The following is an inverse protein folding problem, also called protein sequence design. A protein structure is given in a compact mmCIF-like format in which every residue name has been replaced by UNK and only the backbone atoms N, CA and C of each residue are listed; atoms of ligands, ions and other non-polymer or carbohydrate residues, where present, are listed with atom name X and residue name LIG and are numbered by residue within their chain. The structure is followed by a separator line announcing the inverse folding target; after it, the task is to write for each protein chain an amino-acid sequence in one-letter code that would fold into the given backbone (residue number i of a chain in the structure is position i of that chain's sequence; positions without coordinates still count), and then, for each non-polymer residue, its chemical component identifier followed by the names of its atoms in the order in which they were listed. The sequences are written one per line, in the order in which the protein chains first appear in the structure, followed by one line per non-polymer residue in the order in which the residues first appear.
data_IF_138881906626
#
_entry.id   IF_138881906626
#
_cell.length_a   1.000
_cell.length_b   1.000
_cell.length_c   1.000
_cell.angle_alpha   90.00
_cell.angle_beta   90.00
_cell.angle_gamma   90.00
#
_symmetry.space_group_name_H-M   'P 1'
#
loop_
_entity.id
_entity.type
_entity.pdbx_description
1 polymer ?
#
# COMPACT_ATOMS: atom_id res chain seq x y z
N UNK A 1 4.61 2.17 -14.11
CA UNK A 1 2.72 3.08 -14.05
C UNK A 1 2.17 2.16 -12.74
N UNK A 2 2.35 0.77 -13.28
CA UNK A 2 1.69 0.29 -12.60
C UNK A 2 1.92 0.55 -10.50
N UNK A 3 2.89 0.32 -9.99
CA UNK A 3 3.44 0.50 -8.69
C UNK A 3 3.52 2.25 -8.03
N UNK A 4 3.02 3.09 -8.92
CA UNK A 4 2.53 3.96 -8.45
C UNK A 4 1.75 4.24 -8.79
N UNK A 5 0.51 3.33 -9.69
CA UNK A 5 -1.24 3.44 -9.14
C UNK A 5 -1.40 2.94 -8.18
N UNK A 6 -0.57 1.28 -7.41
CA UNK A 6 -0.59 1.35 -6.30
C UNK A 6 -0.96 1.71 -5.62
N UNK A 7 0.20 2.74 -5.33
CA UNK A 7 0.00 3.39 -4.01
C UNK A 7 -0.50 4.56 -3.87
N UNK A 8 -1.27 5.51 -5.48
CA UNK A 8 -2.10 6.21 -4.95
C UNK A 8 -3.04 5.92 -4.88
N UNK A 9 -3.61 4.59 -5.27
CA UNK A 9 -4.65 3.70 -4.80
C UNK A 9 -4.69 3.55 -3.57
N UNK A 10 -3.59 2.83 -2.91
CA UNK A 10 -3.31 2.52 -1.05
C UNK A 10 -3.48 4.02 -0.39
N UNK A 11 -3.07 5.11 -1.01
CA UNK A 11 -3.05 6.16 -0.06
C UNK A 11 -4.59 6.53 0.20
N UNK A 12 -5.14 6.73 -0.88
CA UNK A 12 -6.39 7.09 -0.87
C UNK A 12 -7.61 6.18 -0.07
N UNK A 13 -6.85 4.86 -0.37
CA UNK A 13 -7.47 4.01 0.27
C UNK A 13 -7.74 4.15 1.95
N UNK A 14 -6.35 4.45 2.52
CA UNK A 14 -6.47 4.56 3.62
C UNK A 14 -6.93 5.79 4.36
N UNK A 15 -6.92 7.56 3.48
CA UNK A 15 -7.49 8.12 4.19
C UNK A 15 -9.31 8.14 3.54
N UNK A 16 -9.73 7.22 2.93
CA UNK A 16 -11.10 7.07 2.42
C UNK A 16 -11.71 6.06 3.65
N UNK A 17 -10.98 4.91 4.40
CA UNK A 17 -11.44 4.23 5.58
C UNK A 17 -10.68 5.31 7.05
N UNK A 18 -9.91 5.97 6.86
CA UNK A 18 -9.92 6.43 8.28
C UNK A 18 -10.80 7.82 8.53
N UNK A 19 -10.60 8.39 7.27
CA UNK A 19 -11.72 10.04 7.70
C UNK A 19 -13.43 9.90 7.32
N UNK A 20 -14.08 10.74 7.62
CA UNK A 20 -15.30 11.04 7.59
C UNK A 20 -16.22 9.52 7.57
N UNK A 21 -15.77 9.04 8.19
CA UNK A 21 -16.10 7.36 7.97
C UNK A 21 -16.32 6.28 6.97
N UNK A 22 -15.26 6.18 6.36
CA UNK A 22 -15.51 5.53 5.28
C UNK A 22 -16.11 6.31 3.94
N UNK A 23 -15.65 7.66 3.93
CA UNK A 23 -16.14 8.92 3.25
C UNK A 23 -15.92 9.32 2.24
N UNK A 24 -15.93 10.94 1.63
CA UNK A 24 -15.66 11.92 1.15
C UNK A 24 -14.55 12.35 1.44
N UNK A 25 -13.31 12.62 0.30
CA UNK A 25 -12.06 12.54 0.39
C UNK A 25 -11.73 13.60 -0.79
N UNK A 26 -10.39 14.36 -0.73
CA UNK A 26 -10.29 15.15 -1.74
C UNK A 26 -9.33 14.42 -2.46
N UNK A 27 -9.76 13.68 -4.04
CA UNK A 27 -9.41 13.02 -4.70
C UNK A 27 -7.97 14.53 -5.51
N UNK A 28 -6.71 13.68 -5.77
CA UNK A 28 -5.53 13.99 -6.09
C UNK A 28 -5.23 13.00 -7.13
N UNK A 29 -5.58 13.25 -8.32
CA UNK A 29 -5.13 12.53 -9.45
C UNK A 29 -4.11 13.14 -10.53
N UNK A 30 -3.82 14.22 -10.46
CA UNK A 30 -2.52 15.01 -10.97
C UNK A 30 -2.21 15.72 -9.70
N UNK A 31 -0.35 16.82 -10.22
CA UNK A 31 -0.01 17.26 -9.47
C UNK A 31 -0.62 18.95 -9.22
N UNK A 32 -1.25 19.48 -8.24
CA UNK A 32 -1.96 20.77 -8.23
C UNK A 32 -1.03 21.68 -8.58
N UNK A 33 -1.31 22.85 -9.76
CA UNK A 33 -0.37 23.73 -10.19
C UNK A 33 -0.99 24.99 -9.74
N UNK A 34 -2.52 25.29 -9.95
CA UNK A 34 -3.64 26.35 -9.62
C UNK A 34 -3.65 25.62 -8.40
N UNK A 35 -3.98 28.11 -8.02
CA UNK A 35 -4.35 27.86 -6.65
C UNK A 35 -6.49 26.98 -6.46
N UNK A 36 -6.93 26.96 -7.66
CA UNK A 36 -8.37 26.24 -7.76
C UNK A 36 -7.57 24.82 -7.66
N UNK A 37 -6.72 24.31 -8.41
CA UNK A 37 -6.20 22.68 -7.78
C UNK A 37 -6.51 22.33 -6.49
N UNK A 38 -4.90 23.54 -5.85
CA UNK A 38 -4.85 23.39 -4.44
C UNK A 38 -6.09 23.53 -3.52
N UNK A 39 -7.07 24.27 -3.79
CA UNK A 39 -8.26 24.17 -3.06
C UNK A 39 -9.53 23.47 -3.37
N UNK A 40 -9.21 22.34 -4.12
CA UNK A 40 -10.15 21.43 -4.62
C UNK A 40 -10.98 20.76 -3.57
N UNK A 41 -11.95 20.64 -3.15
CA UNK A 41 -13.09 20.04 -2.29
C UNK A 41 -13.29 18.95 -2.60
N UNK A 42 -13.84 18.38 -1.42
CA UNK A 42 -14.30 16.80 -1.17
C UNK A 42 -14.72 16.09 -2.44
N UNK A 43 -14.81 14.93 -2.61
CA UNK A 43 -15.21 13.90 -3.75
C UNK A 43 -16.08 13.34 -3.21
N UNK A 44 -17.19 13.03 -3.41
CA UNK A 44 -18.51 12.16 -3.48
C UNK A 44 -17.65 10.66 -2.87
N UNK A 45 -18.24 9.98 -1.39
CA UNK A 45 -17.73 8.38 -1.74
C UNK A 45 -17.04 7.21 -2.15
N UNK A 46 -18.57 7.45 -3.40
CA UNK A 46 -18.27 6.53 -4.57
C UNK A 46 -17.40 6.90 -5.16
N UNK A 47 -17.35 8.14 -5.43
CA UNK A 47 -16.21 8.46 -6.64
C UNK A 47 -14.54 8.08 -6.31
N UNK A 48 -14.82 8.23 -5.25
CA UNK A 48 -13.52 7.93 -4.38
C UNK A 48 -13.51 6.90 -4.67
N UNK A 49 -13.92 5.59 -4.11
CA UNK A 49 -13.96 4.52 -4.14
C UNK A 49 -13.74 4.12 -5.38
N UNK A 50 -14.16 4.41 -6.56
CA UNK A 50 -14.29 4.33 -7.75
C UNK A 50 -12.76 4.26 -7.92
N UNK A 51 -12.34 5.60 -8.04
CA UNK A 51 -11.01 5.79 -8.23
C UNK A 51 -9.90 4.98 -7.69
N UNK A 52 -9.78 4.58 -6.37
CA UNK A 52 -9.10 3.26 -5.68
C UNK A 52 -9.30 2.59 -6.30
N UNK A 53 -10.62 1.54 -6.73
CA UNK A 53 -10.33 0.60 -7.27
C UNK A 53 -9.87 0.66 -8.99
N UNK A 54 -10.03 1.31 -9.46
CA UNK A 54 -9.59 1.32 -11.00
C UNK A 54 -8.02 1.72 -10.67
N UNK A 55 -7.33 2.44 -9.76
CA UNK A 55 -5.96 2.18 -9.58
C UNK A 55 -5.55 0.87 -8.91
N UNK A 56 -6.00 0.35 -8.43
CA UNK A 56 -5.64 -0.78 -7.56
C UNK A 56 -5.74 -2.20 -8.81
N UNK A 57 -7.09 -2.10 -9.66
CA UNK A 57 -6.93 -3.33 -10.17
C UNK A 57 -6.12 -3.01 -11.93
N UNK A 58 -5.60 -1.54 -12.03
CA UNK A 58 -4.67 -1.31 -12.63
C UNK A 58 -3.28 -2.35 -12.44
N UNK A 59 -3.17 -2.14 -11.10
CA UNK A 59 -1.61 -2.54 -10.17
C UNK A 59 -1.93 -4.07 -10.41
N UNK A 60 -3.07 -4.80 -10.27
CA UNK A 60 -3.75 -5.87 -9.85
C UNK A 60 -3.15 -6.69 -11.18
N UNK A 61 -3.40 -6.41 -12.40
CA UNK A 61 -3.34 -6.55 -13.38
C UNK A 61 -1.95 -6.49 -14.19
N UNK A 62 -0.76 -5.96 -14.01
CA UNK A 62 0.14 -5.31 -14.11
C UNK A 62 1.21 -5.68 -13.67
N UNK A 63 1.41 -5.95 -12.42
CA UNK A 63 2.58 -6.05 -11.17
C UNK A 63 2.60 -7.97 -11.13
N UNK A 64 4.24 -7.58 -11.32
CA UNK A 64 4.38 -9.46 -11.31
C UNK A 64 3.81 -9.71 -10.00
N UNK A 65 3.48 -11.16 -9.84
CA UNK A 65 3.15 -12.05 -8.36
C UNK A 65 4.79 -12.01 -7.89
N UNK A 66 4.71 -12.75 -6.24
CA UNK A 66 5.55 -12.81 -5.41
C UNK A 66 6.76 -13.85 -6.82
N UNK A 67 7.97 -12.80 -6.19
CA UNK A 67 9.00 -14.02 -6.94
C UNK A 67 9.32 -14.02 -8.15
N UNK A 68 8.36 -13.28 -8.94
CA UNK A 68 8.52 -13.13 -10.32
C UNK A 68 9.12 -11.88 -11.16
N UNK A 69 9.75 -11.62 -10.03
CA UNK A 69 10.06 -9.62 -11.05
C UNK A 69 11.39 -9.94 -11.56
N UNK A 70 11.63 -10.10 -12.86
CA UNK A 70 12.83 -10.50 -13.37
C UNK A 70 14.18 -9.86 -12.68
N UNK A 71 14.19 -8.65 -12.01
CA UNK A 71 15.14 -8.54 -11.34
C UNK A 71 15.39 -8.97 -10.17
N UNK A 72 14.95 -10.01 -9.41
CA UNK A 72 14.58 -10.48 -8.32
C UNK A 72 14.55 -9.47 -7.36
N UNK A 73 13.94 -8.97 -7.03
CA UNK A 73 13.97 -7.55 -6.03
C UNK A 73 12.59 -7.90 -5.09
N UNK A 74 12.61 -8.28 -4.11
CA UNK A 74 11.84 -8.54 -3.18
C UNK A 74 10.58 -8.13 -2.77
N UNK A 75 11.45 -6.32 -2.84
CA UNK A 75 11.10 -5.16 -2.11
C UNK A 75 9.85 -4.49 -2.60
N UNK A 76 9.74 -4.83 -3.95
CA UNK A 76 9.13 -4.74 -4.88
C UNK A 76 7.38 -4.69 -4.64
N UNK A 77 6.57 -3.81 -4.96
CA UNK A 77 4.97 -4.20 -4.76
C UNK A 77 4.33 -5.24 -5.82
N UNK A 78 3.85 -5.97 -5.40
CA UNK A 78 3.04 -7.32 -6.18
C UNK A 78 1.94 -7.57 -6.26
N UNK A 79 1.60 -8.16 -7.74
CA UNK A 79 0.15 -7.95 -8.24
C UNK A 79 -0.80 -8.61 -6.44
N UNK A 80 0.09 -9.70 -5.73
CA UNK A 80 -1.06 -10.02 -4.63
C UNK A 80 -1.59 -9.19 -3.25
N UNK A 81 -0.29 -7.57 -3.13
CA UNK A 81 -0.79 -6.70 -2.69
C UNK A 81 -1.70 -6.14 -2.84
N UNK A 82 -1.80 -5.95 -4.44
CA UNK A 82 -2.84 -4.69 -5.02
C UNK A 82 -4.20 -5.83 -5.26
N UNK A 83 -4.15 -7.12 -5.08
CA UNK A 83 -5.44 -7.87 -4.94
C UNK A 83 -5.93 -7.38 -3.26
N UNK A 84 -4.48 -8.01 -2.45
CA UNK A 84 -5.31 -7.54 -1.08
C UNK A 84 -6.28 -6.43 -0.55
N UNK A 85 -5.70 -5.31 -0.91
CA UNK A 85 -5.98 -4.20 -1.03
C UNK A 85 -7.32 -3.94 -1.78
N UNK A 86 -7.59 -4.47 -2.72
CA UNK A 86 -9.04 -4.63 -3.61
C UNK A 86 -9.76 -5.22 -2.91
N UNK A 87 -9.57 -6.47 -2.10
CA UNK A 87 -10.66 -7.39 -1.77
C UNK A 87 -11.30 -6.72 -0.32
N UNK A 88 -10.29 -6.26 0.09
CA UNK A 88 -10.43 -5.74 1.45
C UNK A 88 -11.58 -4.24 0.84
N UNK A 89 -11.35 -3.55 -0.57
CA UNK A 89 -12.27 -2.37 -0.34
C UNK A 89 -13.53 -2.59 -0.39
N UNK A 90 -13.62 -4.33 -1.46
CA UNK A 90 -15.14 -4.27 -1.47
C UNK A 90 -15.57 -4.84 -0.38
N UNK A 91 -14.66 -5.50 0.46
CA UNK A 91 -15.52 -6.35 1.52
C UNK A 91 -16.10 -5.19 2.56
N UNK A 92 -15.56 -3.98 2.71
CA UNK A 92 -16.06 -2.35 3.71
C UNK A 92 -17.44 -2.24 3.11
N UNK A 93 -17.33 -2.28 1.63
CA UNK A 93 -18.76 -2.00 1.21
C UNK A 93 -19.54 -3.11 1.41
N UNK A 94 -19.57 -4.32 2.07
CA UNK A 94 -20.14 -5.77 2.17
C UNK A 94 -20.45 -6.33 0.95
N UNK A 95 -19.72 -5.86 0.08
CA UNK A 95 -19.50 -6.80 -1.24
C UNK A 95 -19.43 -8.63 -0.76
N UNK A 96 -19.40 -9.11 -0.30
CA UNK A 96 -18.67 -10.05 0.03
C UNK A 96 -17.57 -11.20 -1.18
N UNK A 97 -19.17 -11.40 -2.20
CA UNK A 97 -18.91 -11.93 -3.59
C UNK A 97 -17.34 -11.61 -3.95
N UNK A 98 -17.48 -9.99 -4.49
CA UNK A 98 -16.07 -9.63 -4.75
C UNK A 98 -14.94 -9.48 -4.07
N UNK A 99 -15.17 -9.29 -3.07
CA UNK A 99 -14.03 -9.49 -1.96
C UNK A 99 -13.58 -11.20 -2.08
N UNK A 100 -14.40 -12.03 -1.96
CA UNK A 100 -14.07 -13.13 -1.73
C UNK A 100 -12.98 -13.60 -3.54
N UNK A 101 -13.54 -13.00 -4.48
CA UNK A 101 -13.21 -13.03 -5.87
C UNK A 101 -11.27 -12.97 -5.87
N UNK A 102 -11.10 -11.39 -4.94
CA UNK A 102 -9.40 -11.59 -5.07
C UNK A 102 -9.09 -11.79 -3.83
N UNK A 103 -9.63 -12.47 -2.69
CA UNK A 103 -8.92 -12.86 -1.78
C UNK A 103 -8.46 -14.47 -1.99
N UNK A 104 -9.72 -15.08 -2.85
CA UNK A 104 -9.26 -16.95 -3.47
C UNK A 104 -8.36 -16.64 -4.25
N UNK A 105 -8.05 -15.57 -4.96
CA UNK A 105 -6.98 -15.45 -6.09
C UNK A 105 -5.95 -15.07 -5.52
N UNK A 106 -5.95 -14.49 -4.05
CA UNK A 106 -4.33 -14.25 -3.44
C UNK A 106 -3.60 -15.38 -2.83
N UNK A 107 -4.89 -16.01 -2.35
CA UNK A 107 -4.85 -17.55 -1.52
C UNK A 107 -4.26 -18.43 -1.96
N UNK A 108 -4.47 -18.44 -3.49
CA UNK A 108 -4.43 -19.85 -4.44
C UNK A 108 -3.55 -19.43 -5.55
N UNK A 109 -3.17 -18.05 -5.83
CA UNK A 109 -2.38 -18.24 -7.53
C UNK A 109 -1.26 -17.19 -6.91
N UNK A 110 -1.14 -16.73 -5.65
CA UNK A 110 0.23 -15.53 -5.70
C UNK A 110 1.54 -16.01 -4.99
N UNK A 111 1.01 -17.69 -4.17
CA UNK A 111 2.51 -17.96 -3.63
C UNK A 111 2.93 -17.83 -2.08
N UNK A 112 1.88 -17.15 -1.64
CA UNK A 112 2.12 -16.48 0.24
C UNK A 112 1.70 -18.20 1.06
N UNK A 113 2.38 -18.18 1.72
CA UNK A 113 1.78 -19.46 2.60
C UNK A 113 2.87 -18.62 4.05
N UNK A 114 1.90 -19.54 5.05
CA UNK A 114 1.60 -18.67 6.58
C UNK A 114 3.12 -19.35 7.03
N UNK A 115 3.72 -18.56 7.96
CA UNK A 115 5.12 -18.37 8.75
C UNK A 115 4.92 -18.96 9.58
N UNK A 116 5.11 -20.18 10.11
CA UNK A 116 4.96 -20.94 11.66
C UNK A 116 5.79 -20.60 12.66
N UNK A 117 6.91 -19.80 12.59
CA UNK A 117 8.10 -19.84 13.05
C UNK A 117 7.59 -18.24 13.16
N UNK A 118 7.20 -17.80 14.66
CA UNK A 118 6.46 -16.69 15.22
C UNK A 118 8.13 -15.75 15.65
N UNK A 119 9.14 -16.75 15.98
CA UNK A 119 9.42 -15.81 15.95
C UNK A 119 10.72 -14.77 15.33
N UNK A 120 10.24 -15.08 14.08
CA UNK A 120 10.83 -14.28 12.62
C UNK A 120 10.03 -12.99 11.84
N UNK A 121 8.27 -13.00 12.81
CA UNK A 121 7.54 -12.83 11.94
C UNK A 121 7.53 -11.06 12.32
N UNK A 122 7.80 -10.50 12.88
CA UNK A 122 8.32 -9.04 13.51
C UNK A 122 9.53 -8.71 13.92
N UNK A 123 11.06 -9.56 13.00
CA UNK A 123 11.79 -9.27 12.88
C UNK A 123 13.05 -8.99 11.89
N UNK A 124 14.06 -8.54 11.66
CA UNK A 124 14.85 -8.89 10.22
C UNK A 124 15.46 -10.12 10.01
N UNK A 125 15.05 -11.02 10.78
CA UNK A 125 15.29 -12.53 10.25
C UNK A 125 13.97 -13.25 9.34
N UNK A 126 13.05 -12.43 9.45
CA UNK A 126 11.67 -12.61 8.97
C UNK A 126 11.00 -11.78 7.42
N UNK A 127 12.32 -10.71 7.44
CA UNK A 127 11.73 -9.84 6.08
C UNK A 127 11.64 -10.93 5.13
N UNK A 128 10.74 -10.55 3.72
CA UNK A 128 9.97 -10.82 3.22
C UNK A 128 9.78 -12.58 2.87
N UNK A 129 9.55 -13.07 4.25
CA UNK A 129 9.34 -14.21 4.23
C UNK A 129 7.81 -14.93 3.18
N UNK A 130 7.73 -15.82 3.83
CA UNK A 130 6.70 -16.51 2.90
C UNK A 130 5.48 -15.73 2.88
N UNK A 131 4.11 -15.27 4.02
CA UNK A 131 3.69 -14.84 4.75
C UNK A 131 3.84 -13.35 4.00
N UNK A 132 4.72 -13.25 3.87
CA UNK A 132 4.69 -11.31 3.38
C UNK A 132 4.07 -11.08 2.30
N UNK A 133 2.64 -10.14 2.54
CA UNK A 133 2.40 -9.58 0.85
C UNK A 133 3.34 -8.45 0.68
N UNK A 134 3.16 -7.56 1.71
CA UNK A 134 3.49 -5.91 1.61
C UNK A 134 4.42 -5.95 2.84
N UNK A 135 5.61 -5.26 2.53
CA UNK A 135 6.12 -4.90 3.95
C UNK A 135 6.94 -3.20 3.38
N UNK A 136 6.90 -2.37 4.44
CA UNK A 136 7.66 -1.08 4.19
C UNK A 136 9.34 -1.41 4.77
N UNK A 137 9.96 -1.69 3.83
CA UNK A 137 11.45 -1.65 4.50
C UNK A 137 12.58 -0.85 4.25
N UNK A 138 12.74 -0.76 5.69
CA UNK A 138 13.95 0.10 6.14
C UNK A 138 15.55 -0.41 6.60
N UNK A 139 16.62 0.47 6.02
CA UNK A 139 17.88 -0.25 6.09
C UNK A 139 18.59 1.04 6.80
N UNK A 140 19.58 0.37 8.03
CA UNK A 140 20.08 0.77 9.07
C UNK A 140 21.17 1.84 7.96
N UNK A 141 21.13 1.69 6.76
CA UNK A 141 22.36 2.27 6.64
C UNK A 141 22.31 3.85 6.19
N UNK A 142 22.74 4.65 6.62
CA UNK A 142 22.90 6.38 6.41
C UNK A 142 21.87 6.29 7.83
N UNK A 143 21.66 5.63 8.70
CA UNK A 143 21.02 5.91 10.05
C UNK A 143 21.83 5.91 11.01
N UNK A 144 22.36 7.42 11.28
CA UNK A 144 23.69 7.18 12.41
C UNK A 144 22.56 7.08 13.83
N UNK A 145 22.87 5.65 14.25
CA UNK A 145 22.06 5.42 15.56
C UNK A 145 22.96 5.90 16.76
N UNK A 146 23.65 6.83 16.80
CA UNK A 146 24.77 7.18 17.30
C UNK A 146 24.19 8.67 17.94
N UNK A 147 23.28 9.01 17.01
CA UNK A 147 22.49 10.10 17.49
C UNK A 147 21.22 9.68 18.20
N UNK A 148 20.92 10.28 19.55
CA UNK A 148 20.00 10.53 19.90
C UNK A 148 19.19 11.42 19.23
N UNK A 149 17.75 11.07 18.80
CA UNK A 149 16.90 11.92 17.81
C UNK A 149 17.09 13.89 18.50
N UNK A 150 17.35 13.84 19.58
CA UNK A 150 17.44 15.30 19.84
C UNK A 150 19.23 16.01 20.00
N UNK A 151 20.06 15.26 19.44
CA UNK A 151 21.04 16.06 19.38
C UNK A 151 21.63 16.77 18.20
N UNK A 152 20.65 16.59 16.98
CA UNK A 152 20.52 17.16 15.84
C UNK A 152 20.55 18.45 15.78
N UNK A 153 19.76 18.79 16.97
CA UNK A 153 19.31 20.14 16.86
C UNK A 153 20.60 21.10 17.46
N UNK A 154 21.55 21.14 18.28
CA UNK A 154 22.91 21.43 19.23
C UNK A 154 23.76 22.17 18.24
N UNK A 155 23.75 21.56 16.92
CA UNK A 155 25.31 21.34 16.22
C UNK A 155 25.13 22.50 15.21
N UNK A 156 23.85 22.98 14.98
CA UNK A 156 23.01 24.26 13.58
C UNK A 156 23.16 25.80 14.78
N UNK A 157 23.92 25.82 15.92
CA UNK A 157 23.83 27.32 16.89
C UNK A 157 25.10 27.45 16.89
N UNK A 158 25.91 26.93 16.74
CA UNK A 158 27.50 27.06 17.11
C UNK A 158 27.97 28.13 15.72
#
# INVERSE_FOLDING_TARGET
MAQARFFRGLFHYFLYTTYNGGGSIILRDKVPVTKDEFAKGLSPAADVLAFIREDLEYAYANLYKKGAYPDGDLSRVTSGAAGTILGSSYLQELNYSKAMTYFDDVINNHGYELEYDMSKLFTTAGEFNNESIFEINFTSDNIDVSLAPWMVLLEQIG
#
